data_IF_940079712883
#
_entry.id   IF_940079712883
#
_cell.length_a   1.000
_cell.length_b   1.000
_cell.length_c   1.000
_cell.angle_alpha   90.00
_cell.angle_beta   90.00
_cell.angle_gamma   90.00
#
_symmetry.space_group_name_H-M   'P 1'
#
loop_
_entity.id
_entity.type
_entity.pdbx_description
1 polymer ?
#
# COMPACT_ATOMS: atom_id res chain seq x y z
N UNK A 1 2.89 56.86 49.58
CA UNK A 1 4.33 56.12 48.31
C UNK A 1 4.15 54.76 48.26
N UNK A 2 4.15 54.76 46.79
CA UNK A 2 3.72 53.24 46.25
C UNK A 2 4.56 51.99 46.66
N UNK A 3 3.98 51.36 46.57
CA UNK A 3 4.73 49.53 47.00
C UNK A 3 3.56 48.71 45.93
N UNK A 4 3.90 49.70 44.68
CA UNK A 4 3.01 48.18 43.50
C UNK A 4 3.71 48.23 42.76
N UNK A 5 4.85 47.32 42.44
CA UNK A 5 5.59 47.14 41.25
C UNK A 5 6.58 45.71 41.09
N UNK A 6 6.15 44.55 42.05
CA UNK A 6 6.81 43.75 42.54
C UNK A 6 6.22 42.36 41.51
N UNK A 7 5.08 41.90 41.87
CA UNK A 7 3.95 40.63 41.23
C UNK A 7 4.04 40.84 39.90
N UNK A 8 3.24 42.26 39.61
CA UNK A 8 2.72 42.25 38.41
C UNK A 8 3.98 41.82 37.10
N UNK A 9 5.26 42.40 37.41
CA UNK A 9 6.25 41.89 36.13
C UNK A 9 6.52 40.93 36.28
N UNK A 10 6.71 39.83 37.22
CA UNK A 10 6.74 38.57 37.42
C UNK A 10 5.79 37.81 36.64
N UNK A 11 4.21 38.04 36.66
CA UNK A 11 3.04 37.57 36.04
C UNK A 11 2.97 37.84 34.72
N UNK A 12 3.43 39.04 34.06
CA UNK A 12 3.92 39.66 32.93
C UNK A 12 4.75 39.07 32.44
N UNK A 13 5.69 38.43 33.17
CA UNK A 13 7.18 37.87 32.27
C UNK A 13 6.87 35.84 32.30
N UNK A 14 6.25 35.90 32.99
CA UNK A 14 5.50 34.30 33.10
C UNK A 14 4.37 33.94 32.23
N UNK A 15 3.69 35.49 31.41
CA UNK A 15 3.01 35.01 30.72
C UNK A 15 3.43 34.98 29.27
N UNK A 16 4.68 35.95 29.22
CA UNK A 16 5.27 36.30 27.95
C UNK A 16 6.17 35.08 27.44
N UNK A 17 6.90 34.17 29.09
CA UNK A 17 7.28 33.09 28.58
C UNK A 17 6.49 31.67 28.02
N UNK A 18 5.40 31.66 28.72
CA UNK A 18 4.34 30.98 28.13
C UNK A 18 3.74 30.66 26.87
N UNK A 19 3.72 32.15 26.16
CA UNK A 19 3.33 32.69 25.05
C UNK A 19 4.63 32.08 24.21
N UNK A 20 5.63 32.71 24.33
CA UNK A 20 6.95 32.23 23.76
C UNK A 20 7.66 30.91 23.49
N UNK A 21 7.09 30.20 24.71
CA UNK A 21 7.24 28.27 24.67
C UNK A 21 5.56 27.75 23.54
N UNK A 22 4.62 28.43 23.75
CA UNK A 22 3.52 27.82 22.94
C UNK A 22 3.69 28.62 21.71
N UNK A 23 4.81 29.17 20.60
CA UNK A 23 4.56 29.83 20.10
C UNK A 23 6.13 28.89 19.25
N UNK A 24 6.93 28.68 20.12
CA UNK A 24 7.95 27.46 20.04
C UNK A 24 8.06 26.15 19.68
N UNK A 25 6.67 25.46 20.46
CA UNK A 25 6.45 24.27 20.07
C UNK A 25 5.32 23.94 18.79
N UNK A 26 4.43 25.21 18.24
CA UNK A 26 3.93 25.42 17.22
C UNK A 26 4.92 25.62 16.09
N UNK A 27 6.58 25.89 16.08
CA UNK A 27 7.38 26.14 15.00
C UNK A 27 7.88 24.77 14.89
N UNK A 28 8.18 23.62 15.29
CA UNK A 28 8.57 22.47 15.45
C UNK A 28 7.58 21.24 14.96
N UNK A 29 7.00 21.10 15.76
CA UNK A 29 6.05 20.53 14.89
C UNK A 29 4.76 20.86 13.91
N UNK A 30 4.63 20.36 12.98
CA UNK A 30 3.52 20.49 11.35
C UNK A 30 3.65 22.13 10.67
N UNK A 31 4.22 22.20 9.47
CA UNK A 31 3.58 23.04 8.76
C UNK A 31 1.94 23.36 8.89
N UNK A 32 2.21 23.81 10.03
CA UNK A 32 0.37 24.89 10.08
C UNK A 32 -0.37 25.05 8.69
N UNK A 33 -1.14 24.39 8.70
CA UNK A 33 -2.15 24.16 7.26
C UNK A 33 -3.22 25.15 7.74
N UNK A 34 -3.78 26.47 7.36
CA UNK A 34 -4.52 27.27 8.29
C UNK A 34 -5.71 26.75 8.47
N UNK A 35 -6.42 25.68 8.84
CA UNK A 35 -7.95 24.98 9.06
C UNK A 35 -8.68 25.65 8.59
N UNK A 36 -8.79 27.04 8.84
CA UNK A 36 -9.76 28.04 8.68
C UNK A 36 -9.77 28.65 7.40
N UNK A 37 -8.85 28.63 7.04
CA UNK A 37 -8.26 28.84 5.49
C UNK A 37 -9.31 28.11 4.16
N UNK A 38 -8.78 26.17 4.70
CA UNK A 38 -9.48 24.97 3.76
C UNK A 38 -11.06 25.24 4.44
N UNK A 39 -11.42 25.33 5.52
CA UNK A 39 -12.79 25.60 5.89
C UNK A 39 -13.51 26.63 4.60
N UNK A 40 -12.96 27.69 4.81
CA UNK A 40 -13.40 28.77 3.53
C UNK A 40 -13.46 28.00 2.15
N UNK A 41 -12.63 27.41 1.53
CA UNK A 41 -11.94 27.12 0.89
C UNK A 41 -13.58 26.10 0.27
N UNK A 42 -13.75 25.10 0.79
CA UNK A 42 -14.24 24.11 1.51
C UNK A 42 -16.03 24.43 0.97
N UNK A 43 -16.59 25.40 1.31
CA UNK A 43 -17.26 26.01 1.67
C UNK A 43 -17.66 26.37 -0.17
N UNK A 44 -16.61 27.36 -0.46
CA UNK A 44 -16.96 27.66 -1.32
C UNK A 44 -16.84 26.84 -2.66
N UNK A 45 -16.22 25.86 -3.01
CA UNK A 45 -16.29 24.48 -3.76
C UNK A 45 -17.79 23.73 -3.66
N UNK A 46 -18.35 23.51 -2.05
CA UNK A 46 -19.57 22.93 -2.03
C UNK A 46 -20.67 23.88 -2.98
N UNK A 47 -20.40 25.20 -3.16
CA UNK A 47 -21.80 26.19 -3.43
C UNK A 47 -21.15 25.54 -5.13
N UNK A 48 -20.28 25.70 -5.52
CA UNK A 48 -20.07 25.57 -6.88
C UNK A 48 -20.47 23.94 -7.63
N UNK A 49 -20.70 22.95 -6.61
CA UNK A 49 -20.73 21.25 -6.78
C UNK A 49 -19.94 20.51 -6.53
N UNK A 50 -18.61 21.47 -6.30
CA UNK A 50 -17.37 20.19 -5.90
C UNK A 50 -16.87 20.10 -4.59
N UNK A 51 -16.45 18.90 -4.35
CA UNK A 51 -16.11 18.71 -2.92
C UNK A 51 -14.32 18.38 -2.69
N UNK A 52 -13.85 19.34 -1.97
CA UNK A 52 -12.48 18.84 -1.11
C UNK A 52 -12.25 17.54 -0.31
N UNK A 53 -11.23 17.01 -0.63
CA UNK A 53 -11.18 15.67 0.49
C UNK A 53 -9.30 15.89 0.49
N UNK A 54 -9.15 15.28 1.82
CA UNK A 54 -7.99 15.33 2.17
C UNK A 54 -7.25 13.88 1.34
N UNK A 55 -6.21 14.43 1.03
CA UNK A 55 -5.10 13.31 0.70
C UNK A 55 -4.33 12.47 1.41
N UNK A 56 -5.14 11.35 1.43
CA UNK A 56 -4.61 10.34 2.53
C UNK A 56 -2.96 9.91 1.60
N UNK A 57 -2.18 10.03 2.44
CA UNK A 57 -0.59 9.31 2.29
C UNK A 57 -1.09 7.99 2.24
N UNK A 58 -1.08 7.69 0.56
CA UNK A 58 -1.06 6.00 0.32
C UNK A 58 0.37 5.27 1.26
N UNK A 59 -0.17 4.49 1.98
CA UNK A 59 1.32 4.20 2.52
C UNK A 59 2.67 3.33 1.30
N UNK A 60 3.49 4.58 1.33
CA UNK A 60 4.81 4.73 0.88
C UNK A 60 6.07 3.72 0.75
N UNK A 61 5.59 2.49 1.36
CA UNK A 61 6.44 1.33 2.21
C UNK A 61 6.98 0.84 0.89
N UNK A 62 8.06 0.88 0.43
CA UNK A 62 8.43 0.23 -0.58
C UNK A 62 8.72 -1.09 -0.64
N UNK A 63 8.07 -1.87 0.58
CA UNK A 63 8.31 -3.18 0.90
C UNK A 63 6.78 -3.51 1.49
N UNK A 64 6.61 -4.62 0.57
CA UNK A 64 4.77 -5.48 1.00
C UNK A 64 4.84 -5.82 2.51
N UNK A 65 3.92 -5.34 3.52
CA UNK A 65 3.71 -5.96 4.21
C UNK A 65 3.03 -7.70 4.46
N UNK A 66 3.47 -8.70 4.50
CA UNK A 66 3.57 -9.91 4.83
C UNK A 66 2.39 -10.10 6.13
N UNK A 67 1.77 -11.47 6.11
CA UNK A 67 0.86 -12.05 7.62
C UNK A 67 2.14 -12.94 7.70
N UNK A 68 3.31 -12.48 9.05
CA UNK A 68 4.52 -13.19 9.43
C UNK A 68 4.06 -14.70 9.88
N UNK A 69 3.16 -15.47 10.65
CA UNK A 69 2.75 -16.03 11.22
C UNK A 69 2.46 -17.00 9.57
N UNK A 70 2.07 -16.67 8.91
CA UNK A 70 1.31 -17.54 7.53
C UNK A 70 3.03 -18.04 6.85
N UNK A 71 3.60 -17.01 6.95
CA UNK A 71 4.86 -16.98 6.24
C UNK A 71 6.37 -18.13 7.20
N UNK A 72 5.80 -17.86 8.60
CA UNK A 72 6.70 -18.79 9.57
C UNK A 72 5.88 -20.42 9.42
N UNK A 73 4.73 -21.08 9.33
CA UNK A 73 4.31 -22.18 8.99
C UNK A 73 4.24 -22.04 7.56
N UNK A 74 4.22 -21.73 6.72
CA UNK A 74 5.38 -22.27 5.30
C UNK A 74 6.15 -22.91 5.17
N UNK A 75 7.34 -21.94 6.12
CA UNK A 75 8.74 -22.27 6.37
C UNK A 75 9.06 -23.48 6.87
N UNK A 76 8.59 -23.23 8.17
CA UNK A 76 8.16 -24.59 9.05
C UNK A 76 8.02 -26.02 8.69
N UNK A 77 6.89 -25.75 8.21
CA UNK A 77 6.18 -27.33 7.56
C UNK A 77 7.12 -28.05 6.20
N UNK A 78 7.76 -27.22 5.61
CA UNK A 78 8.54 -27.36 4.42
C UNK A 78 7.40 -27.79 3.58
N UNK A 79 6.62 -26.89 3.24
CA UNK A 79 5.99 -26.88 2.33
C UNK A 79 5.57 -26.46 0.85
N UNK A 80 6.60 -25.22 0.81
CA UNK A 80 6.67 -24.81 -0.04
C UNK A 80 8.86 -24.90 -0.28
N UNK A 81 8.92 -25.16 -1.47
CA UNK A 81 10.60 -24.81 -1.27
C UNK A 81 10.73 -23.67 -1.53
N UNK A 82 12.59 -23.18 -1.68
CA UNK A 82 13.07 -21.91 -1.70
C UNK A 82 12.93 -21.67 -3.13
N UNK A 83 12.44 -22.00 -4.02
CA UNK A 83 12.54 -21.82 -5.65
C UNK A 83 10.98 -21.20 -5.51
N UNK A 84 10.13 -22.14 -4.76
CA UNK A 84 8.57 -21.31 -4.57
C UNK A 84 8.11 -20.23 -4.22
N UNK A 85 9.08 -20.26 -3.16
CA UNK A 85 8.95 -19.24 -1.99
C UNK A 85 9.54 -18.14 -2.26
N UNK A 86 10.55 -18.15 -3.07
CA UNK A 86 11.47 -16.64 -4.19
C UNK A 86 10.68 -16.49 -5.17
N UNK A 87 10.13 -17.21 -6.01
CA UNK A 87 9.09 -16.90 -7.11
C UNK A 87 7.36 -16.00 -6.72
N UNK A 88 6.64 -16.86 -5.45
CA UNK A 88 5.99 -16.55 -5.33
C UNK A 88 5.91 -14.15 -4.61
N UNK A 89 7.06 -14.37 -4.06
CA UNK A 89 7.91 -13.14 -4.12
C UNK A 89 7.86 -12.60 -4.60
N UNK A 90 8.39 -13.20 -5.86
CA UNK A 90 8.78 -12.44 -7.19
C UNK A 90 7.20 -11.83 -7.87
N UNK A 91 6.15 -12.86 -7.65
CA UNK A 91 4.72 -12.40 -8.29
C UNK A 91 3.73 -11.30 -7.27
N UNK A 92 4.51 -11.33 -6.09
CA UNK A 92 3.92 -10.16 -5.06
C UNK A 92 3.13 -8.76 -6.04
N UNK A 93 4.34 -8.00 -6.64
CA UNK A 93 3.92 -6.38 -6.89
C UNK A 93 3.14 -7.36 -8.52
N UNK A 94 2.97 -8.33 -9.17
CA UNK A 94 1.87 -8.36 -10.23
C UNK A 94 0.26 -8.45 -9.64
N UNK A 95 0.25 -9.09 -8.05
CA UNK A 95 -1.14 -9.22 -7.74
C UNK A 95 -1.88 -8.09 -7.40
N UNK A 96 -2.44 -7.52 -7.86
CA UNK A 96 -3.29 -5.94 -7.53
C UNK A 96 -3.95 -5.76 -6.02
N UNK A 97 -4.31 -5.25 -5.75
CA UNK A 97 -4.54 -5.08 -4.42
C UNK A 97 -6.46 -5.05 -5.10
N UNK A 98 -6.79 -6.00 -4.71
CA UNK A 98 -8.59 -6.20 -4.50
C UNK A 98 -8.70 -7.40 -6.02
N UNK A 99 -7.88 -7.59 -6.47
CA UNK A 99 -7.29 -8.53 -7.34
C UNK A 99 -6.66 -9.71 -7.19
N UNK A 100 -7.63 -10.97 -7.24
CA UNK A 100 -7.38 -12.73 -6.98
C UNK A 100 -5.73 -12.71 -8.26
N UNK A 101 -6.49 -11.95 -8.75
CA UNK A 101 -5.32 -12.08 -10.18
C UNK A 101 -3.52 -11.78 -10.43
N UNK A 102 -2.95 -12.87 -11.01
CA UNK A 102 -1.77 -11.89 -11.74
C UNK A 102 -2.01 -11.45 -12.77
N UNK A 103 -1.81 -10.08 -13.04
CA UNK A 103 -1.87 -8.85 -13.62
C UNK A 103 -0.86 -8.22 -14.35
N UNK A 104 -0.48 -7.51 -15.19
CA UNK A 104 0.33 -6.62 -16.23
C UNK A 104 0.23 -5.17 -15.66
N UNK A 105 1.18 -4.73 -14.89
CA UNK A 105 0.61 -3.45 -13.90
C UNK A 105 0.69 -2.26 -14.73
N UNK A 106 0.69 -1.93 -16.05
CA UNK A 106 0.87 -0.72 -17.28
C UNK A 106 -0.74 -1.36 -17.65
N UNK A 107 -1.08 -2.61 -18.50
CA UNK A 107 -2.06 -2.84 -19.02
C UNK A 107 -3.66 -3.42 -18.17
N UNK A 108 -3.49 -3.49 -16.86
CA UNK A 108 -4.18 -4.04 -16.32
C UNK A 108 -5.00 -5.77 -16.32
N UNK A 109 -4.37 -6.32 -17.70
CA UNK A 109 -4.65 -7.29 -17.89
C UNK A 109 -4.09 -8.68 -17.43
N UNK A 110 -4.90 -9.90 -17.51
CA UNK A 110 -4.29 -11.51 -16.84
C UNK A 110 -3.04 -11.47 -17.57
N UNK A 111 -2.00 -12.04 -16.85
CA UNK A 111 -0.77 -12.49 -17.62
C UNK A 111 -0.98 -13.62 -18.12
N UNK A 112 -0.21 -14.07 -18.99
CA UNK A 112 0.04 -15.43 -19.51
C UNK A 112 1.09 -16.01 -18.87
N UNK A 113 1.13 -17.37 -18.68
CA UNK A 113 2.73 -18.33 -18.00
C UNK A 113 3.87 -17.28 -18.71
N UNK A 114 3.97 -17.36 -20.10
CA UNK A 114 5.22 -16.56 -21.07
C UNK A 114 5.33 -15.26 -20.65
N UNK A 115 4.14 -14.32 -20.17
CA UNK A 115 4.70 -12.88 -19.44
C UNK A 115 5.20 -12.88 -18.73
N UNK A 116 4.31 -14.08 -17.42
CA UNK A 116 5.19 -13.52 -16.59
C UNK A 116 7.05 -14.48 -16.49
N UNK A 117 6.99 -14.74 -17.36
CA UNK A 117 8.64 -15.44 -17.50
C UNK A 117 9.17 -14.15 -17.98
N UNK A 118 8.95 -13.66 -19.15
CA UNK A 118 9.27 -12.33 -19.79
C UNK A 118 9.65 -11.35 -18.28
N UNK A 119 8.58 -11.12 -17.96
CA UNK A 119 8.67 -10.07 -16.68
C UNK A 119 9.85 -10.44 -15.86
N UNK A 120 9.50 -11.56 -15.47
CA UNK A 120 10.56 -12.19 -14.58
C UNK A 120 12.24 -12.25 -14.76
N UNK A 121 12.22 -12.38 -16.19
CA UNK A 121 13.60 -12.49 -16.99
C UNK A 121 14.24 -14.09 -16.80
N UNK A 122 13.26 -15.15 -17.11
CA UNK A 122 13.30 -16.52 -16.52
C UNK A 122 12.85 -17.19 -17.42
N UNK A 123 13.22 -18.31 -17.83
CA UNK A 123 13.04 -19.73 -18.86
C UNK A 123 11.52 -19.86 -18.53
N UNK A 124 10.91 -20.08 -19.82
CA UNK A 124 9.08 -20.36 -19.39
C UNK A 124 8.87 -22.00 -18.89
N UNK A 125 10.34 -22.69 -18.89
CA UNK A 125 10.03 -23.80 -18.78
C UNK A 125 9.73 -23.99 -17.35
N UNK A 126 10.75 -23.45 -16.62
CA UNK A 126 10.94 -23.45 -15.61
C UNK A 126 9.82 -22.67 -14.58
N UNK A 127 9.66 -21.59 -15.40
CA UNK A 127 8.16 -21.17 -14.45
C UNK A 127 6.83 -21.56 -14.69
N UNK A 128 7.23 -22.44 -15.84
CA UNK A 128 5.31 -23.37 -16.05
C UNK A 128 5.61 -24.85 -14.81
N UNK A 129 7.25 -25.23 -14.54
CA UNK A 129 6.76 -25.96 -14.01
C UNK A 129 6.79 -25.78 -12.05
N UNK A 130 7.46 -24.94 -12.22
CA UNK A 130 7.04 -23.87 -10.78
C UNK A 130 5.26 -23.64 -10.51
N UNK A 131 5.08 -23.05 -11.65
CA UNK A 131 3.36 -22.76 -11.34
C UNK A 131 2.76 -23.77 -11.43
N UNK A 132 3.05 -25.41 -12.07
CA UNK A 132 1.92 -26.48 -11.89
C UNK A 132 2.39 -27.41 -10.52
N UNK A 133 3.88 -26.97 -10.02
CA UNK A 133 3.83 -27.52 -8.41
C UNK A 133 2.69 -26.58 -7.57
N UNK A 134 2.39 -25.49 -7.92
CA UNK A 134 2.00 -24.38 -7.10
C UNK A 134 0.40 -24.70 -7.34
N UNK A 135 -0.13 -25.11 -8.25
CA UNK A 135 -1.13 -25.61 -8.32
C UNK A 135 -1.79 -26.32 -7.95
N UNK A 136 -0.85 -27.98 -7.42
CA UNK A 136 -1.06 -28.77 -7.30
C UNK A 136 -0.93 -28.80 -5.76
N UNK A 137 -0.66 -27.48 -5.19
CA UNK A 137 -0.46 -27.43 -3.45
C UNK A 137 -1.30 -26.80 -3.43
N UNK A 138 -2.70 -26.13 -4.06
CA UNK A 138 -3.73 -25.30 -4.29
C UNK A 138 -2.72 -23.72 -3.37
N UNK A 139 -2.05 -23.52 -4.23
CA UNK A 139 -1.13 -22.07 -3.75
C UNK A 139 -2.12 -21.04 -4.65
N UNK A 140 -2.10 -21.49 -6.08
CA UNK A 140 -1.89 -20.90 -7.15
C UNK A 140 -3.59 -21.28 -7.83
N UNK A 141 -4.34 -20.82 -8.32
CA UNK A 141 -5.94 -21.78 -9.29
C UNK A 141 -5.59 -20.86 -10.62
N UNK A 142 -5.65 -21.67 -11.43
CA UNK A 142 -5.87 -21.22 -12.91
C UNK A 142 -7.22 -21.17 -13.47
N UNK A 143 -7.34 -19.89 -13.94
CA UNK A 143 -8.60 -19.60 -14.43
C UNK A 143 -8.94 -19.91 -15.76
N UNK A 144 -9.87 -21.24 -15.91
CA UNK A 144 -9.89 -21.76 -16.68
C UNK A 144 -11.85 -21.88 -17.36
N UNK A 145 -11.79 -20.76 -18.58
CA UNK A 145 -13.12 -20.85 -19.28
C UNK A 145 -13.53 -22.07 -19.46
N UNK A 146 -14.76 -22.61 -18.55
CA UNK A 146 -15.40 -23.92 -18.77
C UNK A 146 -16.43 -24.55 -20.20
N UNK A 147 -16.65 -23.24 -20.76
CA UNK A 147 -16.76 -23.22 -22.35
C UNK A 147 -15.48 -23.76 -23.78
N UNK A 148 -14.38 -23.03 -23.06
CA UNK A 148 -12.82 -23.78 -24.04
C UNK A 148 -12.84 -24.96 -23.74
N UNK A 149 -12.69 -25.50 -21.87
CA UNK A 149 -12.02 -27.24 -21.91
C UNK A 149 -13.39 -27.85 -22.53
N UNK A 150 -14.81 -27.08 -22.22
CA UNK A 150 -15.80 -28.85 -23.15
C UNK A 150 -15.48 -28.05 -24.86
N UNK A 151 -15.16 -27.59 -25.82
CA UNK A 151 -14.37 -27.64 -26.74
C UNK A 151 -13.07 -28.26 -27.42
N UNK A 152 -12.01 -27.76 -26.48
CA UNK A 152 -10.39 -28.25 -26.62
C UNK A 152 -10.10 -29.14 -25.88
N UNK A 153 -10.79 -29.99 -24.68
CA UNK A 153 -10.23 -30.79 -23.97
C UNK A 153 -9.08 -30.25 -22.99
N UNK A 154 -9.09 -28.74 -23.34
CA UNK A 154 -7.22 -28.37 -22.61
C UNK A 154 -7.90 -26.77 -22.31
N UNK A 155 -7.28 -26.39 -20.94
CA UNK A 155 -7.13 -24.58 -21.66
C UNK A 155 -6.30 -24.70 -23.01
N UNK A 156 -6.75 -23.52 -23.52
CA UNK A 156 -6.35 -22.68 -24.17
C UNK A 156 -5.93 -21.02 -24.49
N UNK A 157 -4.89 -21.15 -24.06
CA UNK A 157 -4.23 -19.74 -23.69
C UNK A 157 -4.65 -18.94 -25.22
N UNK A 158 -5.51 -17.89 -25.34
CA UNK A 158 -5.01 -17.00 -26.64
C UNK A 158 -4.58 -16.01 -26.04
#
# INVERSE_FOLDING_TARGET
MQAVRGGDIEMDMQNALETAEKHARLRDGEKLVDVAAVAREEQKANEQGYALYKLKNKNKALFVQTIQENLDVLIRKEFLTNAELGFLFSLMPLVQLHSNGITDRETGQFMTVSEIAKYLNRDRTGISATIQSLLVKGILFELVDSQEIKEHKRSVTL
#
